data_IF_821933504159
#
_entry.id   IF_821933504159
#
_cell.length_a   1.000
_cell.length_b   1.000
_cell.length_c   1.000
_cell.angle_alpha   90.00
_cell.angle_beta   90.00
_cell.angle_gamma   90.00
#
_symmetry.space_group_name_H-M   'P 1'
#
loop_
_entity.id
_entity.type
_entity.pdbx_description
1 polymer ?
#
# COMPACT_ATOMS: atom_id res chain seq x y z
N UNK A 1 10.09 6.81 11.84
CA UNK A 1 9.34 5.34 11.52
C UNK A 1 9.90 5.64 9.86
N UNK A 2 9.73 4.05 9.31
CA UNK A 2 9.78 3.63 8.18
C UNK A 2 8.71 3.61 7.03
N UNK A 3 8.32 3.96 6.63
CA UNK A 3 6.72 3.99 5.82
C UNK A 3 6.93 3.00 4.68
N UNK A 4 5.77 2.21 4.54
CA UNK A 4 5.44 1.37 3.95
C UNK A 4 6.45 -0.03 3.52
N UNK A 5 7.31 -0.10 5.05
CA UNK A 5 8.50 -1.11 5.15
C UNK A 5 7.85 -2.68 3.94
N UNK A 6 9.34 -3.18 3.50
CA UNK A 6 8.98 -4.17 2.15
C UNK A 6 10.19 -4.27 1.72
N UNK A 7 10.46 -5.57 1.44
CA UNK A 7 11.09 -6.22 0.45
C UNK A 7 10.64 -6.44 -0.48
N UNK A 8 11.11 -5.04 -1.73
CA UNK A 8 10.66 -4.63 -2.98
C UNK A 8 11.49 -5.22 -4.13
N UNK A 9 10.89 -6.27 -4.63
CA UNK A 9 11.62 -6.98 -6.05
C UNK A 9 11.96 -8.54 -5.27
N UNK A 10 12.52 -9.16 -7.09
CA UNK A 10 13.17 -10.20 -6.66
C UNK A 10 14.35 -10.21 -6.01
N UNK A 11 15.29 -9.83 -5.81
CA UNK A 11 16.50 -9.36 -6.13
C UNK A 11 16.70 -9.33 -4.53
N UNK A 12 15.76 -9.11 -3.73
CA UNK A 12 15.44 -8.82 -2.45
C UNK A 12 14.63 -9.46 -1.43
N UNK A 13 14.16 -10.85 -2.05
CA UNK A 13 13.40 -11.65 -1.65
C UNK A 13 13.85 -12.40 -0.92
N UNK A 14 13.30 -12.62 0.35
CA UNK A 14 13.85 -13.30 1.22
C UNK A 14 14.44 -12.73 2.65
N UNK A 15 14.53 -11.34 2.25
CA UNK A 15 16.11 -10.64 3.19
C UNK A 15 15.36 -9.51 4.29
N UNK A 16 13.89 -10.23 4.41
CA UNK A 16 13.32 -9.42 5.59
C UNK A 16 13.94 -9.54 7.17
N UNK A 17 14.52 -10.87 7.39
CA UNK A 17 14.80 -11.25 8.32
C UNK A 17 16.55 -10.48 8.68
N UNK A 18 16.73 -10.15 7.62
CA UNK A 18 17.99 -9.10 7.86
C UNK A 18 17.93 -8.12 8.08
N UNK A 19 16.52 -7.02 7.43
CA UNK A 19 16.39 -6.07 7.64
C UNK A 19 15.31 -5.95 9.59
N UNK A 20 14.77 -6.78 9.36
CA UNK A 20 14.54 -6.95 11.29
C UNK A 20 15.73 -7.58 12.28
N UNK A 21 16.53 -8.09 11.80
CA UNK A 21 18.04 -7.70 12.48
C UNK A 21 18.62 -6.60 12.43
N UNK A 22 18.92 -5.62 11.57
CA UNK A 22 19.25 -4.28 11.51
C UNK A 22 18.41 -3.37 12.23
N UNK A 23 16.95 -2.97 12.26
CA UNK A 23 16.09 -2.55 13.40
C UNK A 23 15.91 -3.24 14.77
N UNK A 24 16.25 -4.65 15.09
CA UNK A 24 16.16 -4.70 16.44
C UNK A 24 17.67 -4.15 16.99
N UNK A 25 18.55 -4.29 16.24
CA UNK A 25 20.23 -3.99 16.99
C UNK A 25 19.85 -2.28 17.55
N UNK A 26 19.71 -1.52 15.92
CA UNK A 26 19.05 -0.32 16.18
C UNK A 26 17.98 -0.06 17.81
N UNK A 27 16.79 -0.51 17.67
CA UNK A 27 16.44 -0.48 18.71
C UNK A 27 16.94 -1.08 20.47
N UNK A 28 18.11 -1.64 20.16
CA UNK A 28 18.66 -2.01 21.29
C UNK A 28 19.56 -1.39 22.02
N UNK A 29 19.98 -0.64 20.44
CA UNK A 29 21.04 0.87 21.08
C UNK A 29 20.17 2.01 21.29
N UNK A 30 18.79 1.98 21.52
CA UNK A 30 18.02 3.09 22.02
C UNK A 30 17.61 3.68 21.02
N UNK A 31 17.58 3.16 19.63
CA UNK A 31 16.73 4.52 18.51
C UNK A 31 15.56 3.66 18.26
N UNK A 32 14.65 4.94 18.56
CA UNK A 32 13.08 4.52 18.54
C UNK A 32 12.65 4.18 16.77
N UNK A 33 12.87 3.34 16.39
CA UNK A 33 12.56 2.96 15.43
C UNK A 33 11.39 2.22 15.65
N UNK A 34 10.41 2.54 14.20
CA UNK A 34 8.67 2.00 14.27
C UNK A 34 8.58 1.94 12.51
N UNK A 35 7.67 1.18 12.10
CA UNK A 35 7.49 0.85 10.83
C UNK A 35 6.24 0.70 10.62
N UNK A 36 5.43 1.39 9.23
CA UNK A 36 3.88 0.59 8.49
C UNK A 36 4.15 -0.54 7.71
N UNK A 37 3.50 -1.12 7.28
CA UNK A 37 3.07 -2.23 6.53
C UNK A 37 1.46 -2.70 5.59
N UNK A 38 1.43 -2.64 4.55
CA UNK A 38 0.14 -3.11 4.37
C UNK A 38 0.00 -4.42 3.88
N UNK A 39 -1.07 -5.50 3.97
CA UNK A 39 -1.24 -7.05 3.81
C UNK A 39 -1.50 -7.10 2.46
N UNK A 40 -0.71 -6.66 1.55
CA UNK A 40 -0.78 -6.90 -0.04
C UNK A 40 0.37 -7.41 -0.89
N UNK A 41 0.73 -7.76 -1.39
CA UNK A 41 1.76 -8.20 -2.21
C UNK A 41 1.94 -7.98 -3.18
N UNK A 42 0.99 -7.22 -4.28
CA UNK A 42 1.55 -5.38 -4.76
C UNK A 42 1.99 -4.38 -4.54
N UNK A 43 3.08 -3.09 -5.01
CA UNK A 43 3.08 -1.74 -4.66
C UNK A 43 2.13 -1.67 -4.78
N UNK A 44 1.96 -0.23 -5.06
CA UNK A 44 1.31 0.89 -6.08
C UNK A 44 2.24 1.91 -6.41
N UNK A 45 2.08 2.26 -7.20
CA UNK A 45 3.25 3.36 -8.13
C UNK A 45 2.68 3.78 -9.69
N UNK A 46 3.13 4.40 -10.24
CA UNK A 46 3.02 5.12 -11.79
C UNK A 46 4.44 3.94 -12.43
N UNK A 47 3.73 3.72 -13.23
CA UNK A 47 4.32 3.05 -14.91
C UNK A 47 5.90 3.83 -15.15
N UNK A 48 6.28 5.27 -14.57
CA UNK A 48 7.16 6.12 -15.11
C UNK A 48 8.04 5.77 -13.84
N UNK A 49 7.50 5.83 -12.53
CA UNK A 49 8.03 5.32 -11.14
C UNK A 49 8.41 3.92 -10.98
N UNK A 50 7.25 3.18 -12.06
CA UNK A 50 8.29 1.68 -11.79
C UNK A 50 9.43 1.84 -12.72
N UNK A 51 9.50 1.93 -14.25
CA UNK A 51 10.78 1.30 -14.97
C UNK A 51 11.33 2.74 -15.22
N UNK A 52 11.12 4.02 -15.29
CA UNK A 52 12.11 5.25 -15.50
C UNK A 52 12.93 5.13 -15.09
N UNK A 53 14.77 5.17 -15.58
CA UNK A 53 15.84 5.23 -14.53
C UNK A 53 15.40 6.94 -14.00
N UNK A 54 16.30 7.55 -13.06
CA UNK A 54 15.95 8.51 -12.08
C UNK A 54 16.45 9.66 -12.92
N UNK A 55 17.79 9.35 -13.88
CA UNK A 55 18.35 10.34 -14.83
C UNK A 55 17.41 10.80 -15.90
N UNK A 56 16.44 10.31 -16.53
CA UNK A 56 15.59 10.72 -17.31
C UNK A 56 14.57 11.32 -16.41
N UNK A 57 14.18 11.50 -15.51
CA UNK A 57 12.98 12.05 -15.33
C UNK A 57 13.27 13.73 -14.50
N UNK A 58 14.70 13.83 -15.08
CA UNK A 58 15.32 14.77 -14.69
C UNK A 58 14.49 16.27 -15.55
N UNK A 59 14.53 17.26 -15.14
CA UNK A 59 13.53 18.55 -15.96
C UNK A 59 11.96 18.26 -16.25
N UNK A 60 11.57 16.99 -15.71
CA UNK A 60 10.07 16.82 -15.57
C UNK A 60 9.59 16.02 -17.07
N UNK A 61 7.87 15.85 -16.58
CA UNK A 61 7.35 15.24 -18.07
C UNK A 61 7.72 15.66 -19.14
N UNK A 62 7.60 17.00 -19.60
CA UNK A 62 8.48 17.12 -20.85
C UNK A 62 9.87 16.90 -21.56
N UNK A 63 10.40 17.06 -20.42
CA UNK A 63 12.52 16.61 -20.48
C UNK A 63 12.47 15.24 -20.82
N UNK A 64 11.86 13.89 -19.88
CA UNK A 64 11.08 13.04 -20.70
C UNK A 64 10.78 12.45 -21.49
N UNK A 65 9.79 13.31 -22.30
CA UNK A 65 9.01 12.90 -23.63
C UNK A 65 9.86 13.50 -24.79
N UNK A 66 10.69 14.33 -24.35
CA UNK A 66 11.99 14.58 -25.71
C UNK A 66 13.03 13.43 -25.89
N UNK A 67 13.72 13.04 -24.40
CA UNK A 67 14.56 11.87 -24.37
C UNK A 67 13.91 10.81 -24.76
N UNK A 68 12.59 10.28 -24.51
CA UNK A 68 11.77 9.37 -25.03
C UNK A 68 12.39 9.34 -26.68
N UNK A 69 11.77 10.48 -27.39
CA UNK A 69 12.16 10.76 -28.79
C UNK A 69 13.34 10.76 -29.13
N UNK A 70 14.52 10.78 -28.77
CA UNK A 70 15.96 11.09 -28.90
C UNK A 70 16.75 10.06 -29.25
N UNK A 71 16.55 9.83 -30.70
CA UNK A 71 17.70 8.46 -31.30
C UNK A 71 18.90 8.29 -30.36
N UNK A 72 19.84 9.11 -30.24
CA UNK A 72 20.69 8.83 -29.03
C UNK A 72 20.55 8.32 -27.62
N UNK A 73 19.90 9.01 -26.72
CA UNK A 73 19.69 8.57 -25.81
C UNK A 73 18.71 7.25 -25.62
N UNK A 74 17.49 7.00 -26.51
CA UNK A 74 16.68 5.72 -26.50
C UNK A 74 17.22 4.69 -26.10
N UNK A 75 17.90 4.00 -26.70
CA UNK A 75 18.44 2.83 -26.52
C UNK A 75 19.25 2.78 -25.25
N UNK A 76 20.04 3.55 -24.54
CA UNK A 76 20.68 3.32 -23.09
C UNK A 76 19.18 3.47 -21.74
N UNK A 77 17.82 4.43 -22.14
CA UNK A 77 17.00 4.50 -21.76
C UNK A 77 16.13 2.88 -21.57
N UNK A 78 16.02 2.63 -22.63
CA UNK A 78 15.05 1.07 -22.97
C UNK A 78 15.78 0.12 -21.88
N UNK A 79 17.34 -0.04 -21.98
CA UNK A 79 18.15 -1.34 -21.44
C UNK A 79 18.38 -0.60 -19.81
N UNK A 80 18.19 0.60 -19.62
CA UNK A 80 17.76 0.21 -18.07
C UNK A 80 16.12 0.26 -17.84
N UNK A 81 15.09 0.97 -18.37
CA UNK A 81 13.99 0.10 -17.94
C UNK A 81 13.40 -0.57 -17.78
N UNK A 82 14.23 -2.06 -19.04
CA UNK A 82 14.64 -3.39 -18.88
C UNK A 82 14.89 -4.23 -17.60
N UNK A 83 16.19 -3.49 -17.33
CA UNK A 83 16.65 -4.23 -15.85
C UNK A 83 15.90 -3.62 -14.82
N UNK A 84 15.22 -2.20 -14.86
CA UNK A 84 13.57 -1.84 -13.94
C UNK A 84 12.89 -2.94 -13.39
N UNK A 85 12.37 -3.77 -15.15
CA UNK A 85 11.21 -4.23 -15.13
C UNK A 85 11.44 -5.92 -14.78
N UNK A 86 12.56 -6.56 -15.18
CA UNK A 86 12.88 -7.20 -14.67
C UNK A 86 12.96 -7.14 -13.42
N UNK A 87 13.37 -6.47 -12.40
CA UNK A 87 13.84 -5.93 -11.15
C UNK A 87 12.77 -6.17 -10.38
N UNK A 88 11.32 -5.80 -11.12
CA UNK A 88 9.89 -6.03 -10.82
C UNK A 88 9.65 -7.29 -10.67
N UNK A 89 10.16 -8.39 -11.70
CA UNK A 89 9.31 -9.78 -11.77
C UNK A 89 8.88 -9.52 -13.03
N UNK A 90 9.24 -8.66 -14.22
CA UNK A 90 8.54 -9.08 -16.12
C UNK A 90 7.36 -8.22 -15.86
N UNK A 91 6.96 -8.21 -17.07
CA UNK A 91 5.61 -7.31 -17.73
C UNK A 91 4.52 -7.36 -17.00
N UNK A 92 4.53 -9.05 -16.90
CA UNK A 92 3.49 -9.96 -16.25
C UNK A 92 3.04 -9.19 -14.55
N UNK A 93 4.23 -8.84 -13.83
CA UNK A 93 3.74 -7.96 -12.30
C UNK A 93 2.90 -7.02 -12.69
N UNK A 94 3.57 -5.82 -13.70
CA UNK A 94 2.49 -4.72 -13.78
C UNK A 94 0.96 -4.35 -14.05
N UNK A 95 0.01 -4.56 -13.27
CA UNK A 95 -1.32 -4.65 -13.78
C UNK A 95 -1.43 -2.71 -14.01
N UNK A 96 -2.13 -2.39 -14.69
CA UNK A 96 -2.44 -0.85 -15.08
C UNK A 96 -4.39 -1.02 -14.22
N UNK A 97 -3.83 -0.31 -13.25
CA UNK A 97 -5.18 0.12 -12.50
C UNK A 97 -5.65 1.34 -12.31
N UNK A 98 -5.20 2.25 -12.91
CA UNK A 98 -5.70 3.68 -13.53
C UNK A 98 -5.19 4.39 -14.70
N UNK A 99 -5.89 5.14 -15.55
CA UNK A 99 -4.71 5.52 -16.66
C UNK A 99 -5.89 7.06 -17.18
N UNK A 100 -5.13 7.61 -18.20
CA UNK A 100 -6.02 8.60 -18.68
C UNK A 100 -6.85 8.26 -19.50
N UNK A 101 -5.95 6.66 -20.73
CA UNK A 101 -6.43 5.84 -21.56
C UNK A 101 -6.98 4.93 -20.85
N UNK A 102 -8.47 4.94 -21.01
CA UNK A 102 -8.91 3.32 -20.12
C UNK A 102 -8.70 2.32 -20.94
N UNK A 103 -7.52 2.22 -21.96
CA UNK A 103 -7.84 1.30 -22.79
C UNK A 103 -6.86 0.19 -22.19
N UNK A 104 -6.18 0.64 -21.18
CA UNK A 104 -5.15 0.01 -20.59
C UNK A 104 -5.55 -0.34 -19.30
N UNK A 105 -6.43 0.01 -18.18
CA UNK A 105 -7.31 -0.90 -17.12
C UNK A 105 -7.49 -1.93 -17.02
N UNK A 106 -6.96 -2.74 -16.02
CA UNK A 106 -7.17 -3.76 -15.90
C UNK A 106 -6.68 -4.95 -16.88
N UNK A 107 -5.72 -4.59 -17.57
CA UNK A 107 -4.57 -5.16 -18.45
C UNK A 107 -2.89 -4.90 -18.06
N UNK A 108 -2.46 -6.22 -17.67
CA UNK A 108 -1.00 -6.31 -17.12
C UNK A 108 -0.76 -5.38 -18.79
N UNK A 109 0.96 -4.89 -18.38
CA UNK A 109 1.76 -4.91 -19.34
C UNK A 109 2.52 -5.66 -20.71
N UNK A 110 2.38 -6.93 -19.98
CA UNK A 110 2.59 -8.13 -20.90
C UNK A 110 1.32 -7.80 -21.62
N UNK A 111 0.33 -8.20 -21.35
CA UNK A 111 -0.83 -8.25 -22.36
C UNK A 111 -1.32 -6.82 -23.12
N UNK A 112 -0.81 -5.78 -22.80
CA UNK A 112 -0.69 -5.06 -23.62
C UNK A 112 0.03 -4.80 -24.91
N UNK A 113 1.40 -4.90 -24.31
CA UNK A 113 2.65 -5.39 -25.44
C UNK A 113 2.18 -6.76 -26.42
N UNK A 114 1.27 -7.76 -25.95
CA UNK A 114 0.95 -9.16 -26.73
C UNK A 114 -0.33 -8.19 -28.04
N UNK A 115 -1.33 -7.48 -27.40
CA UNK A 115 -2.22 -6.67 -28.22
C UNK A 115 -1.59 -6.07 -29.35
N UNK A 116 -0.27 -5.03 -28.73
CA UNK A 116 0.13 -4.02 -29.91
C UNK A 116 0.89 -4.64 -30.70
N UNK A 117 1.20 -5.97 -30.36
CA UNK A 117 2.81 -6.93 -31.25
C UNK A 117 3.87 -6.28 -31.32
N UNK A 118 4.54 -5.22 -29.72
CA UNK A 118 5.18 -4.97 -29.74
C UNK A 118 6.11 -5.72 -28.11
N UNK A 119 7.57 -5.14 -27.70
CA UNK A 119 8.14 -5.23 -26.83
C UNK A 119 7.04 -4.79 -25.32
N UNK A 120 7.63 -5.22 -24.03
CA UNK A 120 7.14 -4.35 -23.12
C UNK A 120 7.28 -3.15 -22.87
N UNK A 121 8.94 -2.93 -22.98
CA UNK A 121 9.47 -1.53 -22.92
C UNK A 121 8.85 -0.34 -23.46
N UNK A 122 8.46 -0.84 -25.20
CA UNK A 122 7.98 0.03 -26.73
C UNK A 122 6.08 0.38 -25.45
N UNK A 123 5.75 -0.98 -24.93
CA UNK A 123 4.00 -1.02 -24.49
C UNK A 123 4.21 0.05 -23.62
N UNK A 124 5.47 0.66 -22.83
CA UNK A 124 5.60 1.25 -21.71
C UNK A 124 5.65 2.67 -21.69
N UNK A 125 6.56 2.69 -23.05
CA UNK A 125 6.79 4.06 -23.19
C UNK A 125 5.73 5.00 -24.22
N UNK A 126 5.04 4.34 -24.59
CA UNK A 126 3.09 4.40 -25.54
C UNK A 126 2.26 4.43 -24.32
N UNK A 127 2.51 4.11 -23.13
CA UNK A 127 1.67 4.19 -22.03
C UNK A 127 1.89 5.84 -21.45
N UNK A 128 3.47 5.86 -21.12
CA UNK A 128 3.76 7.19 -20.62
C UNK A 128 3.62 8.14 -22.02
N UNK A 129 3.46 7.88 -22.84
CA UNK A 129 3.12 9.22 -23.91
C UNK A 129 1.92 9.36 -24.21
N UNK A 130 0.75 8.56 -23.97
CA UNK A 130 -0.41 8.89 -23.29
C UNK A 130 -1.08 9.65 -22.17
N UNK A 131 -0.32 9.81 -21.25
CA UNK A 131 -0.26 10.26 -19.91
C UNK A 131 -0.25 9.19 -18.99
N UNK A 132 0.58 8.48 -19.04
CA UNK A 132 1.37 7.51 -18.34
C UNK A 132 0.01 6.47 -17.63
N UNK A 133 0.09 5.52 -16.59
CA UNK A 133 -1.20 4.93 -16.10
C UNK A 133 -0.50 4.32 -14.21
N UNK A 134 -0.72 4.54 -13.55
CA UNK A 134 -0.58 3.74 -12.47
C UNK A 134 -0.50 2.57 -12.12
N UNK A 135 0.03 1.82 -11.49
CA UNK A 135 -0.05 0.27 -11.47
C UNK A 135 0.12 -0.12 -9.90
N UNK A 136 -0.60 -1.61 -10.26
CA UNK A 136 -0.08 -2.64 -9.03
C UNK A 136 0.68 -3.70 -9.79
N UNK A 137 2.50 -2.99 -8.95
CA UNK A 137 3.54 -3.75 -9.12
C UNK A 137 3.25 -5.46 -8.28
N UNK A 138 3.12 -6.12 -9.11
CA UNK A 138 3.14 -7.64 -8.16
C UNK A 138 5.08 -8.03 -7.71
N UNK A 139 4.88 -7.44 -6.71
CA UNK A 139 6.83 -7.65 -6.30
C UNK A 139 7.66 -8.15 -5.27
N UNK A 140 6.53 -8.06 -4.06
CA UNK A 140 6.75 -8.54 -3.09
C UNK A 140 5.89 -10.14 -2.74
N UNK A 141 7.05 -10.91 -1.71
CA UNK A 141 6.79 -12.00 -1.69
C UNK A 141 6.39 -12.02 0.16
N UNK A 142 5.03 -12.88 -0.16
CA UNK A 142 4.20 -13.38 1.09
C UNK A 142 4.89 -13.71 2.55
N UNK A 143 5.72 -14.48 2.40
CA UNK A 143 7.23 -15.02 3.50
C UNK A 143 7.54 -13.26 4.42
N UNK A 144 7.42 -12.38 3.24
CA UNK A 144 8.43 -11.62 4.01
C UNK A 144 7.75 -10.57 4.83
N UNK A 145 6.32 -10.38 4.06
CA UNK A 145 5.23 -9.41 4.53
C UNK A 145 4.62 -10.20 5.88
N UNK A 146 4.74 -11.18 5.81
CA UNK A 146 4.55 -12.05 7.16
C UNK A 146 5.54 -12.01 8.24
N UNK A 147 7.35 -11.59 7.78
CA UNK A 147 8.02 -11.11 8.95
C UNK A 147 8.00 -10.01 9.47
N UNK A 148 7.80 -9.17 8.18
CA UNK A 148 7.69 -7.73 9.16
C UNK A 148 6.18 -7.95 9.84
N UNK A 149 5.18 -7.99 9.39
CA UNK A 149 3.93 -8.07 9.82
C UNK A 149 3.96 -9.01 11.72
N UNK A 150 5.12 -9.47 12.18
CA UNK A 150 5.00 -10.08 13.14
C UNK A 150 5.83 -9.28 14.18
N UNK A 151 6.37 -8.13 13.80
CA UNK A 151 7.24 -7.27 14.72
C UNK A 151 6.06 -6.55 15.74
N UNK A 152 6.61 -6.18 16.75
CA UNK A 152 6.19 -5.41 17.74
C UNK A 152 6.11 -4.13 17.34
N UNK A 153 7.23 -3.69 16.43
CA UNK A 153 7.10 -1.70 16.18
C UNK A 153 6.55 -1.55 14.33
N UNK A 154 5.85 -2.55 14.30
CA UNK A 154 5.18 -2.82 12.73
C UNK A 154 3.94 -2.07 12.72
N UNK A 155 3.18 -1.03 12.36
CA UNK A 155 1.75 -0.64 12.54
C UNK A 155 1.35 -1.26 11.26
N UNK A 156 -0.03 -1.31 11.33
CA UNK A 156 -1.09 -1.29 10.03
C UNK A 156 -0.96 0.26 8.94
N UNK A 157 -0.86 0.15 8.08
CA UNK A 157 -0.83 1.10 7.17
C UNK A 157 -2.00 0.71 6.15
N UNK A 158 -2.68 1.47 4.93
CA UNK A 158 -3.27 1.43 3.64
C UNK A 158 -2.45 1.89 2.94
N UNK A 159 -1.72 2.88 3.15
CA UNK A 159 -1.10 3.40 2.23
C UNK A 159 -1.52 3.60 0.59
N UNK A 160 -2.90 3.68 0.89
CA UNK A 160 -3.88 3.79 0.15
C UNK A 160 -3.87 4.82 -1.79
N UNK A 161 -3.63 3.83 -2.30
CA UNK A 161 -3.69 4.94 -3.73
C UNK A 161 -4.69 4.25 -4.86
N UNK A 162 -5.58 5.38 -5.80
CA UNK A 162 -6.08 4.93 -6.75
C UNK A 162 -6.43 3.56 -7.33
N UNK A 163 -7.28 2.85 -7.57
CA UNK A 163 -7.45 1.55 -8.33
C UNK A 163 -6.50 0.31 -7.70
N UNK A 164 -6.16 0.55 -6.20
CA UNK A 164 -5.36 -0.59 -5.82
C UNK A 164 -6.37 -1.31 -4.43
N UNK A 165 -6.57 -2.25 -4.76
CA UNK A 165 -7.94 -2.52 -3.27
C UNK A 165 -7.15 -2.13 -1.86
N UNK A 166 -5.94 -2.02 -1.54
CA UNK A 166 -5.72 -1.82 -0.10
C UNK A 166 -6.11 -0.46 0.75
N UNK A 167 -7.01 0.27 -0.64
CA UNK A 167 -7.23 1.81 0.36
C UNK A 167 -8.26 1.46 1.02
N UNK A 168 -9.35 0.34 0.34
CA UNK A 168 -10.83 0.18 0.94
C UNK A 168 -10.22 -0.98 1.86
N UNK A 169 -9.51 -2.47 1.51
CA UNK A 169 -9.30 -3.54 2.53
C UNK A 169 -8.23 -3.81 3.43
N UNK A 170 -7.32 -3.03 3.62
CA UNK A 170 -6.01 -3.32 4.41
C UNK A 170 -6.77 -3.64 5.62
N UNK A 171 -7.31 -3.05 6.46
CA UNK A 171 -7.79 -2.99 7.79
C UNK A 171 -8.79 -4.99 8.19
N UNK A 172 -9.66 -5.32 7.00
CA UNK A 172 -10.30 -5.90 6.88
C UNK A 172 -9.72 -7.48 5.92
N UNK A 173 -8.63 -7.23 5.62
CA UNK A 173 -7.89 -8.42 4.81
C UNK A 173 -6.82 -8.88 6.41
N UNK A 174 -5.93 -8.00 6.64
CA UNK A 174 -5.52 -8.26 7.78
C UNK A 174 -6.18 -9.04 8.64
N UNK A 175 -7.27 -8.50 9.15
CA UNK A 175 -8.08 -9.40 9.85
C UNK A 175 -8.41 -10.80 9.36
N UNK A 176 -8.94 -11.17 8.22
CA UNK A 176 -9.53 -12.12 7.81
C UNK A 176 -8.11 -13.24 7.35
N UNK A 177 -7.40 -12.39 6.53
CA UNK A 177 -6.39 -13.64 5.69
C UNK A 177 -5.60 -13.53 7.30
N UNK A 178 -4.70 -13.03 8.11
CA UNK A 178 -3.56 -12.88 8.77
C UNK A 178 -4.08 -13.59 9.86
N UNK A 179 -4.95 -13.28 10.49
CA UNK A 179 -5.71 -13.28 11.94
C UNK A 179 -6.68 -14.75 12.05
N UNK A 180 -7.54 -14.86 11.11
CA UNK A 180 -8.36 -16.19 11.61
C UNK A 180 -8.56 -17.47 10.36
N UNK A 181 -7.91 -16.99 9.13
CA UNK A 181 -7.36 -17.84 8.15
C UNK A 181 -6.40 -19.03 8.31
N UNK A 182 -5.25 -17.43 8.63
CA UNK A 182 -3.58 -18.00 8.38
C UNK A 182 -2.80 -18.29 10.16
N UNK A 183 -3.45 -17.55 10.68
CA UNK A 183 -3.02 -17.61 12.44
C UNK A 183 -1.95 -17.49 12.15
N UNK A 184 -1.39 -16.04 11.75
CA UNK A 184 0.26 -15.15 11.67
C UNK A 184 0.47 -14.94 12.62
N UNK A 185 -0.77 -13.93 13.10
CA UNK A 185 -0.82 -12.71 14.33
C UNK A 185 -2.04 -13.19 14.89
N UNK A 186 -1.99 -12.80 16.24
CA UNK A 186 -3.10 -12.85 17.28
C UNK A 186 -4.11 -11.44 16.93
N UNK A 187 -5.31 -11.89 17.25
CA UNK A 187 -6.11 -10.93 17.21
C UNK A 187 -5.82 -9.54 18.04
N UNK A 188 -5.23 -9.77 19.34
CA UNK A 188 -5.10 -8.39 20.24
C UNK A 188 -3.56 -7.79 19.53
N UNK A 189 -3.07 -8.87 19.39
CA UNK A 189 -1.52 -8.43 18.32
C UNK A 189 -2.29 -7.20 17.39
N UNK A 190 -2.87 -8.01 16.10
CA UNK A 190 -3.68 -7.08 15.19
C UNK A 190 -4.32 -5.78 15.40
N UNK A 191 -4.79 -5.75 16.46
CA UNK A 191 -5.79 -4.46 17.08
C UNK A 191 -4.66 -3.57 17.37
N UNK A 192 -4.13 -3.94 18.06
CA UNK A 192 -2.71 -3.22 18.88
C UNK A 192 -2.19 -2.20 17.86
N UNK A 193 -1.61 -3.04 16.42
CA UNK A 193 -1.06 -2.80 15.28
C UNK A 193 -1.81 -1.28 14.65
N UNK A 194 -2.76 -2.18 14.69
CA UNK A 194 -3.85 -0.86 13.98
C UNK A 194 -4.27 0.53 14.63
N UNK A 195 -4.39 0.27 16.29
CA UNK A 195 -5.09 1.40 17.13
C UNK A 195 -3.77 2.20 17.84
N UNK A 196 -3.22 1.47 19.07
CA UNK A 196 -2.73 1.85 19.97
C UNK A 196 -0.92 2.20 19.33
N UNK A 197 -0.20 1.42 19.09
CA UNK A 197 0.79 1.24 18.28
C UNK A 197 0.64 2.52 17.25
N UNK A 198 -0.03 2.99 16.37
CA UNK A 198 0.16 4.05 15.78
C UNK A 198 -0.05 5.69 16.65
N UNK A 199 -1.46 5.29 17.48
CA UNK A 199 -1.59 6.54 18.65
C UNK A 199 -0.38 6.79 19.41
N UNK A 200 0.29 5.97 19.72
CA UNK A 200 1.55 6.19 20.72
C UNK A 200 2.75 6.98 19.10
N UNK A 201 3.11 6.41 18.52
CA UNK A 201 4.07 6.14 17.06
C UNK A 201 3.77 7.77 16.96
N UNK A 202 2.35 8.40 16.72
CA UNK A 202 2.23 9.76 15.83
C UNK A 202 2.16 10.41 17.15
N UNK A 203 1.95 10.40 18.64
CA UNK A 203 1.52 11.25 19.30
C UNK A 203 0.22 11.95 19.81
N UNK A 204 -0.90 10.86 18.94
CA UNK A 204 -2.15 11.30 19.71
C UNK A 204 -2.44 10.75 20.66
N UNK A 205 -3.14 11.56 21.37
CA UNK A 205 -3.24 11.58 22.92
C UNK A 205 -4.63 11.28 22.88
N UNK A 206 -5.12 10.01 24.35
CA UNK A 206 -7.11 10.07 24.10
C UNK A 206 -7.46 9.57 23.28
N UNK A 207 -6.38 8.59 22.52
CA UNK A 207 -6.68 8.02 21.29
C UNK A 207 -6.33 6.31 21.40
N UNK A 208 -6.51 5.65 20.33
CA UNK A 208 -6.05 4.07 20.32
C UNK A 208 -6.03 2.93 21.21
N UNK A 209 -7.09 3.50 22.34
CA UNK A 209 -7.71 2.65 23.60
C UNK A 209 -9.06 2.60 23.86
N UNK A 210 -9.68 1.97 24.40
CA UNK A 210 -10.86 2.03 24.54
C UNK A 210 -10.52 1.88 26.38
N UNK A 211 -10.56 3.08 27.17
CA UNK A 211 -10.38 4.05 27.74
C UNK A 211 -11.25 4.78 28.35
N UNK A 212 -11.78 4.96 29.86
CA UNK A 212 -12.58 6.66 30.35
C UNK A 212 -11.76 7.28 29.93
N UNK A 213 -12.50 8.29 29.71
CA UNK A 213 -11.56 9.81 28.89
C UNK A 213 -11.11 9.79 27.86
N UNK A 214 -11.20 8.96 27.09
CA UNK A 214 -10.42 9.32 25.51
C UNK A 214 -11.91 9.24 24.91
N UNK A 215 -11.08 9.54 23.63
CA UNK A 215 -12.30 9.86 22.26
C UNK A 215 -13.07 8.15 22.11
N UNK A 216 -14.40 8.31 21.67
CA UNK A 216 -15.16 6.91 21.40
C UNK A 216 -14.50 7.02 20.32
N UNK A 217 -13.42 6.31 19.71
CA UNK A 217 -13.16 5.58 18.26
C UNK A 217 -13.41 4.42 18.49
N UNK A 218 -14.86 3.93 18.25
CA UNK A 218 -14.92 2.88 18.60
C UNK A 218 -14.95 1.70 17.15
N UNK A 219 -14.63 0.31 16.95
CA UNK A 219 -15.13 -0.45 15.84
C UNK A 219 -15.76 -1.61 16.71
N UNK A 220 -16.97 -2.32 15.84
CA UNK A 220 -17.54 -3.29 16.44
C UNK A 220 -17.71 -4.28 14.80
N UNK A 221 -17.11 -5.36 15.03
CA UNK A 221 -17.21 -6.06 14.21
C UNK A 221 -17.63 -7.54 14.38
N UNK A 222 -17.70 -8.33 13.01
CA UNK A 222 -18.28 -10.08 13.04
C UNK A 222 -16.93 -10.40 13.01
N UNK A 223 -16.04 -11.28 13.66
CA UNK A 223 -14.96 -12.12 13.04
C UNK A 223 -15.10 -13.16 12.03
N UNK A 224 -16.91 -13.75 12.20
CA UNK A 224 -16.98 -14.81 11.04
C UNK A 224 -17.05 -14.15 9.70
N UNK A 225 -17.90 -12.99 9.65
CA UNK A 225 -18.04 -12.02 8.56
C UNK A 225 -16.50 -10.96 7.92
N UNK A 226 -16.46 -10.26 8.41
CA UNK A 226 -15.16 -9.59 8.42
C UNK A 226 -14.27 -10.09 7.36
N UNK A 227 -14.53 -9.27 6.11
CA UNK A 227 -13.39 -9.46 5.07
C UNK A 227 -13.51 -8.00 4.00
N UNK A 228 -12.26 -7.73 3.61
CA UNK A 228 -12.51 -7.44 2.19
C UNK A 228 -12.74 -7.66 1.18
N UNK A 229 -13.62 -6.74 0.60
CA UNK A 229 -14.29 -7.01 -0.93
C UNK A 229 -13.32 -6.61 -2.04
N UNK A 230 -13.22 -5.21 -1.88
CA UNK A 230 -12.04 -4.61 -3.22
C UNK A 230 -11.19 -5.56 -3.63
N UNK A 231 -11.15 -5.58 -4.90
CA UNK A 231 -10.29 -6.19 -5.89
C UNK A 231 -9.77 -5.38 -6.59
N UNK A 232 -8.49 -5.77 -7.38
CA UNK A 232 -8.27 -4.79 -8.82
C UNK A 232 -8.81 -4.13 -9.67
N UNK A 233 -9.60 -5.58 -9.77
CA UNK A 233 -10.77 -4.86 -10.97
C UNK A 233 -11.96 -3.90 -10.20
N UNK A 234 -12.28 -4.09 -9.03
CA UNK A 234 -13.16 -3.35 -7.99
C UNK A 234 -12.44 -2.66 -6.93
N UNK A 235 -11.49 -1.95 -6.91
CA UNK A 235 -11.02 -1.30 -5.95
C UNK A 235 -11.74 -0.80 -4.45
N UNK A 236 -12.94 -0.12 -5.00
CA UNK A 236 -13.78 0.57 -4.28
C UNK A 236 -14.70 -0.24 -3.39
N UNK A 237 -15.04 -1.30 -3.41
CA UNK A 237 -15.78 -2.34 -2.28
C UNK A 237 -15.73 -2.12 -1.16
N UNK A 238 -16.68 -1.70 -0.24
CA UNK A 238 -16.56 -1.68 1.25
C UNK A 238 -16.55 -3.38 1.35
N UNK A 239 -15.77 -2.95 2.73
CA UNK A 239 -15.56 -4.29 3.62
C UNK A 239 -16.90 -4.60 3.87
N UNK A 240 -17.10 -5.72 4.38
CA UNK A 240 -17.95 -6.88 4.99
C UNK A 240 -17.85 -6.84 6.13
N UNK A 241 -18.62 -6.94 7.47
CA UNK A 241 -18.75 -7.59 8.49
C UNK A 241 -18.49 -6.52 9.38
N UNK A 242 -18.20 -5.11 9.21
CA UNK A 242 -18.31 -4.42 10.37
C UNK A 242 -20.04 -4.03 10.66
N UNK A 243 -20.18 -3.66 11.86
CA UNK A 243 -21.72 -4.22 12.58
C UNK A 243 -21.58 -2.45 12.78
N UNK A 244 -20.61 -1.65 13.90
CA UNK A 244 -20.37 -0.28 14.48
C UNK A 244 -19.34 -0.16 14.11
N UNK A 245 -19.48 1.19 13.72
CA UNK A 245 -18.00 2.32 13.22
C UNK A 245 -18.44 3.67 14.07
N UNK A 246 -18.00 3.89 15.27
CA UNK A 246 -17.94 5.45 16.22
C UNK A 246 -17.06 5.99 15.75
N UNK A 247 -16.86 7.52 15.61
CA UNK A 247 -15.92 8.45 15.37
C UNK A 247 -16.16 9.45 16.26
N UNK A 248 -15.66 9.90 16.84
CA UNK A 248 -15.45 10.86 17.96
C UNK A 248 -17.14 10.83 18.73
N UNK A 249 -17.21 9.69 19.17
CA UNK A 249 -18.43 9.64 19.64
C UNK A 249 -19.79 9.22 18.49
N UNK A 250 -19.54 9.17 17.40
CA UNK A 250 -20.65 9.42 16.51
C UNK A 250 -20.26 8.29 15.50
N UNK A 251 -22.19 7.31 15.50
CA UNK A 251 -22.35 6.69 14.59
C UNK A 251 -21.68 6.99 13.02
N UNK A 252 -20.92 6.46 12.26
CA UNK A 252 -20.81 6.24 11.33
C UNK A 252 -20.75 4.87 10.64
N UNK A 253 -20.81 3.81 10.98
CA UNK A 253 -21.37 2.72 10.61
C UNK A 253 -22.68 2.42 11.88
N UNK A 254 -23.80 2.00 11.18
CA UNK A 254 -24.73 1.76 12.24
C UNK A 254 -25.83 0.41 11.75
N UNK A 255 -25.28 -0.49 12.36
CA UNK A 255 -26.18 -2.16 12.18
C UNK A 255 -25.27 -2.39 10.72
N UNK A 256 -24.07 -2.35 10.59
CA UNK A 256 -23.62 -2.55 9.31
C UNK A 256 -24.07 -1.23 7.66
N UNK A 257 -24.85 -0.09 8.04
CA UNK A 257 -25.08 0.74 6.99
C UNK A 257 -23.86 1.91 7.14
N UNK A 258 -23.58 2.60 6.54
CA UNK A 258 -23.24 3.70 6.67
C UNK A 258 -24.07 4.54 6.95
N UNK A 259 -23.69 6.05 7.75
CA UNK A 259 -25.16 7.26 8.46
C UNK A 259 -24.09 8.03 7.51
N UNK A 260 -24.95 9.37 8.13
CA UNK A 260 -25.02 10.46 6.90
C UNK A 260 -23.73 11.69 8.06
N UNK A 261 -23.18 10.78 9.29
CA UNK A 261 -22.62 11.33 10.12
C UNK A 261 -20.81 11.79 9.43
N UNK A 262 -20.35 13.49 9.11
CA UNK A 262 -19.18 13.33 9.25
C UNK A 262 -18.42 13.87 10.57
N UNK A 263 -18.42 12.86 11.24
CA UNK A 263 -17.49 13.04 12.14
C UNK A 263 -15.80 13.22 12.41
N UNK A 264 -15.40 12.81 11.21
CA UNK A 264 -14.42 13.18 11.06
C UNK A 264 -13.66 14.33 11.55
N UNK A 265 -12.25 14.91 12.18
CA UNK A 265 -11.93 16.11 12.41
C UNK A 265 -9.65 15.79 12.03
N UNK A 266 -9.30 16.99 11.69
CA UNK A 266 -7.64 17.07 11.57
C UNK A 266 -7.36 16.81 12.68
N UNK A 267 -6.13 16.01 13.25
CA UNK A 267 -5.58 15.48 14.42
C UNK A 267 -3.85 15.90 14.37
N UNK A 268 -3.97 17.64 14.98
CA UNK A 268 -2.15 17.92 14.91
C UNK A 268 -1.43 17.66 15.77
N UNK A 269 -0.34 16.54 15.56
CA UNK A 269 0.53 16.72 16.15
C UNK A 269 0.80 17.08 17.73
N UNK A 270 0.79 15.63 18.38
CA UNK A 270 1.10 16.23 19.76
C UNK A 270 -0.38 16.90 20.35
N UNK A 271 -1.21 17.03 20.04
CA UNK A 271 -2.64 17.94 20.89
C UNK A 271 -2.96 16.71 21.47
N UNK A 272 -3.41 17.13 22.67
CA UNK A 272 -4.53 16.41 23.21
C UNK A 272 -5.64 17.54 23.12
N UNK A 273 -6.53 16.82 22.25
CA UNK A 273 -7.78 18.08 21.90
C UNK A 273 -8.74 17.80 22.96
N UNK A 274 -8.73 18.64 23.84
CA UNK A 274 -9.33 19.08 24.86
C UNK A 274 -10.31 20.02 23.56
N UNK A 275 -11.86 20.11 23.60
CA UNK A 275 -12.64 20.70 23.27
C UNK A 275 -12.97 21.51 24.43
#
# INVERSE_FOLDING_TARGET
MISHIKALGRDVWGQSSQVIALVDAARADGVRVTASEYPYDASGTSVEAALIPRWAEVGGPAALLQRIGDSAVRPRLMAEMQKNLDRRGGAESLLMTAAPDKEFIGKTLAGIAQERGTSPIEAALTIIKKGGADVASFNMQQSDIKNFMRQDWVMTCSDGSPGHPRKYGTFPEKLRKYVFDEHVITLPFAIRSSTSLPAETLGLKDRGLLKAGYFADVVVFDPKTIRARSTYQQPKLLATGMVYLLVNGQLAIDAGELTSAHAGRPLPHGSSAKL
#
